data_IF_220095106778
#
_entry.id   IF_220095106778
#
_cell.length_a   1.000
_cell.length_b   1.000
_cell.length_c   1.000
_cell.angle_alpha   90.00
_cell.angle_beta   90.00
_cell.angle_gamma   90.00
#
_symmetry.space_group_name_H-M   'P 1'
#
loop_
_entity.id
_entity.type
_entity.pdbx_description
1 polymer ?
#
# COMPACT_ATOMS: atom_id res chain seq x y z
N UNK A 1 -20.10 0.23 21.59
CA UNK A 1 -19.70 1.61 21.58
C UNK A 1 -20.70 2.73 20.78
N UNK A 2 -21.99 2.81 20.84
CA UNK A 2 -22.68 3.31 20.39
C UNK A 2 -22.36 4.95 19.90
N UNK A 3 -22.03 5.33 18.16
CA UNK A 3 -22.19 6.38 17.37
C UNK A 3 -23.45 7.41 18.57
N UNK A 4 -23.59 8.59 19.07
CA UNK A 4 -24.25 9.74 19.04
C UNK A 4 -24.18 10.31 18.00
N UNK A 5 -25.59 10.49 17.02
CA UNK A 5 -25.78 11.41 15.93
C UNK A 5 -26.05 12.44 17.06
N UNK A 6 -24.51 13.47 16.62
CA UNK A 6 -24.34 14.73 16.70
C UNK A 6 -24.21 15.83 15.68
N UNK A 7 -24.38 16.75 15.54
CA UNK A 7 -23.77 17.71 14.61
C UNK A 7 -22.43 17.85 14.09
N UNK A 8 -22.12 18.26 13.17
CA UNK A 8 -20.37 18.15 12.57
C UNK A 8 -19.58 19.26 13.74
N UNK A 9 -20.57 20.22 13.97
CA UNK A 9 -19.55 21.52 15.05
C UNK A 9 -19.79 20.72 16.33
N UNK A 10 -20.97 19.94 17.01
CA UNK A 10 -20.81 18.91 18.13
C UNK A 10 -19.29 18.00 18.46
N UNK A 11 -19.35 17.07 16.99
CA UNK A 11 -18.58 16.71 17.07
C UNK A 11 -17.11 16.88 16.75
N UNK A 12 -16.57 17.86 16.30
CA UNK A 12 -15.93 18.52 16.17
C UNK A 12 -15.78 19.27 17.75
N UNK A 13 -16.56 19.67 18.06
CA UNK A 13 -15.58 20.32 19.97
C UNK A 13 -15.52 19.31 20.61
N UNK A 14 -16.35 18.01 20.80
CA UNK A 14 -15.88 17.00 21.38
C UNK A 14 -14.37 16.27 20.78
N UNK A 15 -14.02 16.42 19.47
CA UNK A 15 -12.64 15.65 19.04
C UNK A 15 -11.36 16.65 18.88
N UNK A 16 -11.92 18.17 19.12
CA UNK A 16 -10.70 19.45 19.05
C UNK A 16 -9.45 18.86 20.53
N UNK A 17 -10.33 18.85 21.58
CA UNK A 17 -9.56 18.60 22.70
C UNK A 17 -8.72 17.18 22.70
N UNK A 18 -8.84 16.46 22.11
CA UNK A 18 -8.07 15.02 21.90
C UNK A 18 -7.19 15.21 20.93
N UNK A 19 -7.55 15.68 19.75
CA UNK A 19 -6.47 15.78 18.48
C UNK A 19 -5.50 17.10 18.98
N UNK A 20 -5.89 18.42 20.24
CA UNK A 20 -4.69 18.88 20.65
C UNK A 20 -4.11 18.67 21.96
N UNK A 21 -4.01 17.63 21.76
CA UNK A 21 -3.19 17.04 23.55
C UNK A 21 -2.24 16.15 23.01
N UNK A 22 -0.50 16.61 23.12
CA UNK A 22 0.34 16.48 22.17
C UNK A 22 0.65 14.54 23.30
N UNK A 23 0.47 14.68 24.08
CA UNK A 23 0.77 13.19 24.56
C UNK A 23 0.12 12.35 24.18
N UNK A 24 -0.77 12.21 23.84
CA UNK A 24 -1.88 11.25 22.49
C UNK A 24 -0.67 10.76 21.29
N UNK A 25 0.26 11.42 20.82
CA UNK A 25 0.95 11.19 19.60
C UNK A 25 2.40 10.52 20.39
N UNK A 26 3.46 10.65 21.66
CA UNK A 26 4.28 10.30 21.97
C UNK A 26 4.61 8.68 21.69
N UNK A 27 3.91 7.81 21.27
CA UNK A 27 4.03 6.21 21.26
C UNK A 27 4.20 6.26 19.77
N UNK A 28 3.60 6.82 18.81
CA UNK A 28 3.88 7.08 17.35
C UNK A 28 5.16 8.20 17.37
N UNK A 29 5.44 8.63 18.03
CA UNK A 29 7.29 9.43 17.83
C UNK A 29 8.03 8.62 18.27
N UNK A 30 7.85 7.68 19.32
CA UNK A 30 8.23 6.68 19.35
C UNK A 30 8.94 5.47 18.45
N UNK A 31 7.63 4.90 17.67
CA UNK A 31 7.40 4.21 16.69
C UNK A 31 8.19 5.08 15.51
N UNK A 32 8.15 6.03 15.01
CA UNK A 32 9.16 6.77 14.02
C UNK A 32 10.28 6.85 14.12
N UNK A 33 10.94 7.38 15.82
CA UNK A 33 12.25 7.49 16.31
C UNK A 33 12.87 6.15 16.02
N UNK A 34 12.43 4.89 16.67
CA UNK A 34 12.62 3.70 16.63
C UNK A 34 13.17 3.22 15.31
N UNK A 35 12.51 3.51 14.10
CA UNK A 35 12.54 2.82 12.77
C UNK A 35 13.76 3.85 12.27
N UNK A 36 14.23 5.05 12.62
CA UNK A 36 15.06 6.29 12.23
C UNK A 36 16.19 5.97 13.24
N UNK A 37 16.29 4.99 13.76
CA UNK A 37 17.38 3.92 14.72
C UNK A 37 17.93 5.05 16.03
N UNK A 38 16.93 5.21 16.44
CA UNK A 38 17.01 6.43 17.93
C UNK A 38 16.71 5.42 18.47
N UNK A 39 16.93 5.27 20.00
CA UNK A 39 16.53 4.82 21.20
C UNK A 39 15.41 5.46 21.43
N UNK A 40 14.51 4.75 21.72
CA UNK A 40 12.71 5.53 22.49
C UNK A 40 13.21 5.45 24.27
N UNK A 41 14.02 5.18 24.82
CA UNK A 41 14.03 4.88 26.37
C UNK A 41 15.16 6.39 25.64
N UNK A 42 15.90 6.74 25.34
CA UNK A 42 16.91 7.78 25.68
C UNK A 42 15.55 9.20 25.40
N UNK A 43 15.77 10.27 26.46
CA UNK A 43 15.55 11.30 26.10
C UNK A 43 16.18 12.39 25.15
N UNK A 44 17.41 12.37 25.22
CA UNK A 44 18.18 12.99 24.63
C UNK A 44 17.96 12.43 23.11
N UNK A 45 17.94 11.44 22.92
CA UNK A 45 18.12 10.82 21.49
C UNK A 45 16.64 10.54 20.59
N UNK A 46 15.58 10.75 21.83
CA UNK A 46 13.86 11.42 21.52
C UNK A 46 13.90 12.50 21.17
N UNK A 47 14.34 13.64 21.56
CA UNK A 47 14.41 15.44 21.45
C UNK A 47 15.80 15.63 20.49
N UNK A 48 16.58 14.75 19.98
CA UNK A 48 17.21 15.14 18.82
C UNK A 48 16.89 14.53 17.51
N UNK A 49 15.65 13.49 17.43
CA UNK A 49 14.72 12.86 16.59
C UNK A 49 13.85 13.74 15.94
N UNK A 50 13.25 14.04 17.73
CA UNK A 50 11.76 15.78 17.33
C UNK A 50 12.73 16.36 16.54
N UNK A 51 13.77 17.13 16.84
CA UNK A 51 14.26 18.52 16.55
C UNK A 51 14.81 18.24 14.96
N UNK A 52 15.27 16.93 14.58
CA UNK A 52 15.47 16.80 12.97
C UNK A 52 14.42 16.65 12.53
N UNK A 53 13.10 15.95 12.72
CA UNK A 53 11.86 15.31 12.34
C UNK A 53 11.18 17.24 12.00
N UNK A 54 11.11 18.18 12.85
CA UNK A 54 11.15 19.75 12.93
C UNK A 54 11.79 20.51 11.81
N UNK A 55 12.72 19.94 12.07
CA UNK A 55 14.12 20.75 11.00
C UNK A 55 14.00 20.61 9.68
N UNK A 56 13.66 19.30 9.14
CA UNK A 56 13.26 18.62 8.22
C UNK A 56 12.05 19.36 7.21
N UNK A 57 10.63 18.98 8.51
CA UNK A 57 9.75 19.54 8.07
C UNK A 57 9.44 21.13 7.84
N UNK A 58 10.69 21.91 8.28
CA UNK A 58 10.53 23.54 8.35
C UNK A 58 11.32 23.65 7.14
N UNK A 59 12.42 22.78 6.68
CA UNK A 59 12.98 22.97 5.76
C UNK A 59 12.16 22.53 4.43
N UNK A 60 11.28 21.28 4.51
CA UNK A 60 10.73 20.82 3.64
C UNK A 60 9.16 22.25 2.62
N UNK A 61 8.24 22.45 4.06
CA UNK A 61 7.45 23.39 4.16
C UNK A 61 7.70 24.30 4.46
N UNK A 62 8.63 24.77 4.76
CA UNK A 62 8.83 26.16 5.33
C UNK A 62 8.05 26.76 6.21
N UNK A 63 7.20 26.21 6.77
CA UNK A 63 6.62 26.25 8.08
C UNK A 63 7.09 25.47 9.11
N UNK A 64 6.95 26.57 10.40
CA UNK A 64 7.18 25.97 11.93
C UNK A 64 6.16 24.76 12.29
N UNK A 65 6.54 23.88 11.84
CA UNK A 65 5.47 22.69 12.27
C UNK A 65 6.19 21.96 13.04
N UNK A 66 5.21 21.40 14.17
CA UNK A 66 5.73 20.33 15.01
C UNK A 66 5.24 19.16 14.57
N UNK A 67 6.31 18.04 15.27
CA UNK A 67 6.05 16.36 14.91
C UNK A 67 4.79 16.11 15.25
N UNK A 68 3.96 16.10 16.20
CA UNK A 68 2.50 15.98 16.44
C UNK A 68 1.61 16.44 15.64
N UNK A 69 1.74 17.55 15.14
CA UNK A 69 1.21 18.12 13.95
C UNK A 69 0.64 17.56 12.83
N UNK A 70 1.80 16.72 12.21
CA UNK A 70 2.11 16.06 11.56
C UNK A 70 1.55 14.44 11.66
N UNK A 71 1.60 14.15 12.29
CA UNK A 71 0.62 12.88 13.09
C UNK A 71 -0.66 12.98 13.61
N UNK A 72 -1.53 14.25 13.88
CA UNK A 72 -2.49 14.60 13.75
C UNK A 72 -2.76 14.66 12.42
N UNK A 73 -2.14 15.78 11.43
CA UNK A 73 -2.89 15.44 10.26
C UNK A 73 -2.94 14.05 9.24
N UNK A 74 -2.49 13.37 9.73
CA UNK A 74 -1.74 12.37 9.19
C UNK A 74 -3.76 11.30 9.21
N UNK A 75 -3.93 11.50 10.70
CA UNK A 75 -4.97 10.90 11.29
C UNK A 75 -6.24 11.34 10.68
N UNK A 76 -5.99 12.70 10.57
CA UNK A 76 -7.59 13.26 10.18
C UNK A 76 -7.71 12.77 8.65
N UNK A 77 -6.67 12.61 7.99
CA UNK A 77 -6.98 12.15 6.44
C UNK A 77 -7.32 10.67 6.43
N UNK A 78 -6.47 10.41 7.30
CA UNK A 78 -7.32 8.55 7.10
C UNK A 78 -9.13 8.27 7.89
N UNK A 79 -9.41 8.95 8.45
CA UNK A 79 -10.71 9.18 8.73
C UNK A 79 -11.68 9.94 8.33
N UNK A 80 -10.65 10.91 7.27
CA UNK A 80 -11.88 11.79 6.80
C UNK A 80 -12.31 11.07 5.60
N UNK A 81 -10.89 9.84 5.02
CA UNK A 81 -11.03 9.40 3.56
C UNK A 81 -12.19 8.20 4.02
N UNK A 82 -12.07 7.46 5.24
CA UNK A 82 -13.03 6.22 5.74
C UNK A 82 -14.60 6.76 5.51
N UNK A 83 -14.72 7.97 5.80
CA UNK A 83 -15.93 9.11 5.93
C UNK A 83 -16.56 8.93 4.11
N UNK A 84 -15.45 9.10 3.78
CA UNK A 84 -15.80 9.98 2.31
C UNK A 84 -16.28 8.49 0.99
N UNK A 85 -16.24 7.41 1.38
CA UNK A 85 -16.80 6.34 1.43
C UNK A 85 -18.32 6.06 1.38
N UNK A 86 -18.97 6.81 1.93
CA UNK A 86 -20.53 6.83 2.49
C UNK A 86 -21.33 7.76 2.26
N UNK A 87 -20.53 8.37 0.92
CA UNK A 87 -21.25 9.73 0.24
C UNK A 87 -22.39 9.43 -0.64
N UNK A 88 -20.83 8.66 -2.07
CA UNK A 88 -21.58 8.00 -3.36
C UNK A 88 -19.78 7.10 -3.55
N UNK A 89 -20.75 5.81 -3.83
CA UNK A 89 -19.67 4.52 -4.77
C UNK A 89 -18.88 5.61 -6.04
N UNK A 90 -19.40 6.16 -7.16
CA UNK A 90 -18.10 6.79 -8.01
C UNK A 90 -17.36 7.57 -7.16
N UNK A 91 -17.31 8.39 -6.29
CA UNK A 91 -16.94 9.51 -6.26
C UNK A 91 -16.09 8.17 -5.22
N UNK A 92 -16.22 7.65 -3.95
CA UNK A 92 -15.65 7.03 -3.04
C UNK A 92 -14.68 5.96 -4.30
N UNK A 93 -14.82 5.36 -5.43
CA UNK A 93 -14.28 4.51 -6.02
C UNK A 93 -12.93 5.69 -6.64
N UNK A 94 -13.19 6.91 -7.19
CA UNK A 94 -12.41 7.60 -7.74
C UNK A 94 -10.89 7.85 -6.53
N UNK A 95 -11.35 8.74 -5.80
CA UNK A 95 -10.27 8.92 -4.80
C UNK A 95 -9.40 7.55 -4.16
N UNK A 96 -10.14 6.29 -3.38
CA UNK A 96 -9.61 5.02 -3.76
C UNK A 96 -8.36 4.84 -4.76
N UNK A 97 -8.62 5.09 -6.13
CA UNK A 97 -8.29 4.89 -7.30
C UNK A 97 -6.75 5.88 -7.09
N UNK A 98 -6.99 7.22 -7.16
CA UNK A 98 -6.28 8.16 -7.05
C UNK A 98 -5.06 7.93 -6.14
N UNK A 99 -5.45 7.55 -4.78
CA UNK A 99 -4.56 7.15 -3.56
C UNK A 99 -3.64 6.07 -4.02
N UNK A 100 -4.72 4.72 -4.53
CA UNK A 100 -3.77 3.85 -4.99
C UNK A 100 -2.64 4.38 -6.38
N UNK A 101 -3.24 4.20 -7.15
CA UNK A 101 -2.31 5.09 -8.27
C UNK A 101 -0.96 5.85 -7.75
N UNK A 102 -1.32 6.85 -6.82
CA UNK A 102 -0.64 7.61 -6.14
C UNK A 102 0.60 7.14 -4.87
N UNK A 103 0.45 6.31 -4.61
CA UNK A 103 0.89 5.31 -3.61
C UNK A 103 2.06 4.60 -4.59
N UNK A 104 1.29 3.38 -5.74
CA UNK A 104 2.23 2.48 -6.21
C UNK A 104 2.81 3.88 -7.52
N UNK A 105 2.56 4.60 -7.75
CA UNK A 105 3.50 5.57 -8.82
C UNK A 105 4.66 5.84 -7.40
N UNK A 106 4.58 6.08 -6.19
CA UNK A 106 5.25 7.20 -5.14
C UNK A 106 6.63 5.16 -4.97
N UNK A 107 6.10 4.08 -4.89
CA UNK A 107 6.37 2.89 -4.47
C UNK A 107 7.62 2.96 -6.18
N UNK A 108 6.87 2.81 -7.34
CA UNK A 108 7.83 2.84 -8.66
C UNK A 108 8.80 4.04 -8.74
N UNK A 109 8.58 4.98 -8.39
CA UNK A 109 9.50 6.43 -8.52
C UNK A 109 10.61 5.93 -7.14
N UNK A 110 10.21 5.81 -6.40
CA UNK A 110 11.69 5.15 -5.43
C UNK A 110 12.53 4.22 -5.82
N UNK A 111 12.04 2.64 -6.59
CA UNK A 111 12.65 1.88 -6.92
C UNK A 111 13.12 1.97 -8.27
N UNK A 112 12.58 3.04 -9.32
CA UNK A 112 13.13 3.50 -10.09
C UNK A 112 14.34 4.57 -10.12
N UNK A 113 14.22 5.29 -9.63
CA UNK A 113 15.33 6.23 -8.98
C UNK A 113 16.46 5.61 -8.35
N UNK A 114 16.85 4.68 -7.62
CA UNK A 114 17.53 3.56 -7.50
C UNK A 114 18.03 2.72 -8.74
N UNK A 115 17.58 2.05 -9.45
CA UNK A 115 17.23 1.24 -10.72
C UNK A 115 17.76 1.63 -11.56
N UNK A 116 17.58 3.12 -11.85
CA UNK A 116 17.79 3.44 -13.33
C UNK A 116 18.94 3.92 -14.07
N UNK A 117 19.80 4.11 -12.81
CA UNK A 117 21.71 4.13 -12.94
C UNK A 117 22.17 2.87 -13.18
N UNK A 118 21.35 1.74 -12.87
CA UNK A 118 22.06 0.14 -12.56
C UNK A 118 21.51 0.02 -14.06
N UNK A 119 20.20 0.08 -14.41
CA UNK A 119 19.47 -0.17 -16.30
C UNK A 119 20.58 0.26 -16.87
N UNK A 120 20.62 1.89 -17.10
CA UNK A 120 21.64 2.52 -17.64
C UNK A 120 22.99 1.79 -18.12
N UNK A 121 23.78 1.48 -16.74
CA UNK A 121 24.85 0.95 -16.91
C UNK A 121 24.99 -0.87 -17.51
N UNK A 122 23.86 -1.21 -17.00
CA UNK A 122 23.82 -2.92 -17.78
C UNK A 122 23.50 -2.58 -19.51
N UNK A 123 22.80 -1.50 -19.44
CA UNK A 123 22.21 -1.16 -21.53
C UNK A 123 23.71 -1.03 -22.11
N UNK A 124 24.54 -0.24 -21.28
CA UNK A 124 25.42 0.77 -22.14
C UNK A 124 26.88 -0.95 -22.02
N UNK A 125 26.81 -1.47 -21.03
CA UNK A 125 27.74 -2.62 -20.95
C UNK A 125 27.35 -3.54 -22.13
N UNK A 126 25.74 -3.86 -22.40
CA UNK A 126 25.49 -4.70 -23.49
C UNK A 126 25.64 -4.20 -24.60
N UNK A 127 25.67 -2.69 -24.81
CA UNK A 127 26.04 -2.10 -26.27
C UNK A 127 27.31 -2.35 -26.32
N UNK A 128 28.16 -2.05 -25.70
CA UNK A 128 29.78 -1.95 -25.40
C UNK A 128 30.38 -3.23 -26.25
N UNK A 129 29.42 -4.44 -24.98
CA UNK A 129 30.40 -5.72 -25.41
C UNK A 129 29.94 -6.54 -26.42
N UNK A 130 28.52 -5.69 -27.60
CA UNK A 130 28.15 -6.69 -28.39
C UNK A 130 29.08 -5.54 -30.04
N UNK A 131 29.38 -5.03 -29.45
CA UNK A 131 29.68 -3.86 -30.81
C UNK A 131 31.37 -4.63 -31.50
N UNK A 132 32.01 -5.45 -30.42
CA UNK A 132 33.28 -5.93 -31.17
C UNK A 132 32.91 -6.91 -31.81
N UNK A 133 31.59 -7.74 -31.25
CA UNK A 133 31.30 -9.42 -31.79
C UNK A 133 30.87 -8.84 -33.29
N UNK A 134 30.35 -7.45 -33.80
CA UNK A 134 29.57 -7.09 -34.65
C UNK A 134 30.58 -6.56 -35.96
N UNK A 135 31.61 -6.08 -35.05
CA UNK A 135 32.64 -5.49 -36.13
C UNK A 135 33.47 -6.74 -36.96
N UNK A 136 33.45 -7.97 -36.33
CA UNK A 136 33.93 -9.41 -36.92
C UNK A 136 32.86 -9.34 -38.41
N UNK A 137 32.04 -9.15 -38.18
CA UNK A 137 31.05 -9.02 -39.49
C UNK A 137 30.77 -8.40 -40.60
N UNK A 138 32.17 -6.79 -40.23
CA UNK A 138 32.16 -6.15 -41.41
C UNK A 138 32.38 -6.57 -43.04
N UNK A 139 33.85 -7.52 -42.87
CA UNK A 139 33.72 -8.02 -43.86
C UNK A 139 33.27 -9.59 -44.62
N UNK A 140 32.12 -9.67 -44.13
CA UNK A 140 31.14 -10.45 -44.55
C UNK A 140 29.58 -9.90 -45.26
N UNK A 141 29.15 -10.77 -46.12
CA UNK A 141 28.06 -9.85 -47.02
C UNK A 141 26.93 -9.52 -46.04
N UNK A 142 26.59 -9.97 -44.54
CA UNK A 142 25.59 -9.02 -43.68
C UNK A 142 26.53 -8.04 -43.04
N UNK A 143 27.23 -7.21 -43.67
CA UNK A 143 27.83 -5.93 -43.56
C UNK A 143 26.84 -4.99 -43.01
N UNK A 144 25.65 -5.03 -44.32
CA UNK A 144 24.36 -3.57 -43.59
C UNK A 144 23.93 -4.42 -42.43
N UNK A 145 23.61 -5.37 -41.90
CA UNK A 145 22.78 -5.71 -40.97
C UNK A 145 23.68 -5.39 -39.82
N UNK A 146 24.92 -5.30 -39.69
CA UNK A 146 25.97 -5.34 -38.60
C UNK A 146 25.66 -3.52 -38.03
N UNK A 147 26.49 -2.78 -39.41
CA UNK A 147 26.13 -1.61 -38.87
C UNK A 147 24.69 -0.95 -38.70
N UNK A 148 23.97 -1.75 -39.25
CA UNK A 148 22.62 -1.24 -38.66
C UNK A 148 22.41 -1.40 -37.20
N UNK A 149 22.42 -2.74 -36.84
CA UNK A 149 22.34 -2.86 -35.27
C UNK A 149 23.73 -2.01 -34.72
N UNK A 150 24.40 -1.66 -34.87
CA UNK A 150 25.17 -0.58 -34.14
C UNK A 150 24.74 0.72 -33.96
N UNK A 151 24.33 1.14 -34.81
CA UNK A 151 23.60 2.32 -35.13
C UNK A 151 22.39 2.39 -34.41
N UNK A 152 21.78 1.20 -34.28
CA UNK A 152 20.53 1.18 -33.69
C UNK A 152 20.54 1.39 -31.85
N UNK A 153 21.88 0.54 -31.15
CA UNK A 153 22.54 0.88 -29.58
C UNK A 153 22.99 2.43 -29.49
N UNK A 154 23.12 3.14 -31.12
CA UNK A 154 23.58 4.08 -30.54
C UNK A 154 22.63 5.05 -30.73
N UNK A 155 21.75 5.24 -31.46
CA UNK A 155 20.73 6.13 -31.66
C UNK A 155 20.00 5.52 -30.41
N UNK A 156 19.43 4.59 -29.44
CA UNK A 156 18.44 3.92 -28.66
C UNK A 156 19.25 4.60 -27.38
N UNK A 157 20.41 4.52 -27.04
CA UNK A 157 21.01 5.19 -26.03
C UNK A 157 21.07 6.47 -26.05
N UNK A 158 21.57 7.35 -26.92
CA UNK A 158 21.39 8.88 -26.97
C UNK A 158 19.64 9.50 -26.76
N UNK A 159 18.60 8.68 -27.52
CA UNK A 159 17.07 9.32 -27.49
C UNK A 159 16.73 8.75 -26.22
N UNK A 160 17.49 7.73 -25.68
CA UNK A 160 16.75 7.26 -24.26
C UNK A 160 17.84 8.31 -22.94
N UNK A 161 18.92 8.56 -23.36
CA UNK A 161 19.61 9.77 -22.47
C UNK A 161 18.92 10.65 -22.92
N UNK A 162 18.57 11.44 -23.74
CA UNK A 162 17.90 12.99 -23.70
C UNK A 162 16.47 12.34 -23.62
N UNK A 163 16.02 11.58 -23.27
CA UNK A 163 14.36 11.46 -22.77
C UNK A 163 14.21 11.81 -21.35
N UNK A 164 15.38 11.20 -21.09
CA UNK A 164 15.59 10.65 -19.46
C UNK A 164 15.96 12.15 -18.70
N UNK A 165 16.64 13.03 -19.94
CA UNK A 165 17.12 14.29 -19.36
C UNK A 165 15.83 15.15 -19.36
N UNK A 166 15.19 15.36 -20.12
CA UNK A 166 14.51 15.95 -20.00
C UNK A 166 12.78 16.14 -19.12
N UNK A 167 12.61 14.56 -19.20
CA UNK A 167 11.39 13.83 -17.85
C UNK A 167 12.06 14.33 -16.34
N UNK A 168 13.67 14.10 -16.09
CA UNK A 168 14.20 14.20 -14.91
C UNK A 168 14.17 15.61 -14.84
N UNK A 169 14.04 17.03 -15.55
CA UNK A 169 14.13 18.29 -15.39
C UNK A 169 12.78 18.41 -15.15
N UNK A 170 11.66 18.37 -16.19
CA UNK A 170 10.67 18.78 -16.09
C UNK A 170 9.96 18.11 -14.45
N UNK A 171 9.68 17.22 -14.11
CA UNK A 171 9.97 16.44 -12.69
C UNK A 171 10.14 17.14 -11.52
N UNK A 172 11.37 17.92 -11.63
CA UNK A 172 12.20 18.47 -10.55
C UNK A 172 11.43 19.83 -10.27
N UNK A 173 10.65 20.27 -11.59
CA UNK A 173 10.05 21.67 -11.50
C UNK A 173 8.85 21.50 -11.04
N UNK A 174 7.72 20.34 -11.05
CA UNK A 174 6.85 19.91 -10.47
C UNK A 174 6.93 19.44 -9.12
N UNK A 175 7.76 18.98 -8.52
CA UNK A 175 8.37 18.92 -6.96
C UNK A 175 8.24 20.02 -6.64
N UNK A 176 9.01 20.96 -7.20
CA UNK A 176 9.06 22.30 -6.73
C UNK A 176 7.50 23.31 -6.77
N UNK A 177 6.79 22.70 -7.91
CA UNK A 177 5.75 23.26 -7.23
C UNK A 177 4.75 22.35 -6.09
N UNK A 178 4.89 20.98 -6.32
CA UNK A 178 3.93 20.54 -5.04
C UNK A 178 4.75 21.16 -3.89
N UNK A 179 5.63 21.29 -3.60
CA UNK A 179 5.70 21.55 -2.51
C UNK A 179 6.17 23.50 -2.12
N UNK A 180 5.99 24.29 -3.37
CA UNK A 180 5.68 25.23 -2.61
C UNK A 180 3.48 25.53 -2.82
N UNK A 181 3.41 24.63 -3.17
CA UNK A 181 1.40 24.17 -2.92
C UNK A 181 1.55 24.06 -1.05
N UNK A 182 2.39 23.11 -0.47
CA UNK A 182 2.70 22.58 0.54
C UNK A 182 3.14 23.62 1.46
N UNK A 183 3.46 24.57 0.90
CA UNK A 183 3.99 26.35 1.75
C UNK A 183 2.74 26.78 1.93
N UNK A 184 1.66 26.82 0.86
CA UNK A 184 0.57 27.82 1.26
C UNK A 184 -0.29 27.10 1.63
N UNK A 185 -0.27 26.10 1.82
CA UNK A 185 -1.61 25.30 2.55
C UNK A 185 -1.58 24.68 4.01
N UNK A 186 -0.76 24.98 4.14
CA UNK A 186 0.14 24.47 5.83
C UNK A 186 -0.75 22.97 5.93
N UNK A 187 -0.97 22.29 5.12
CA UNK A 187 -1.37 21.12 5.10
C UNK A 187 -0.53 20.19 5.10
N UNK A 188 -0.19 19.16 5.95
CA UNK A 188 0.70 18.20 6.09
C UNK A 188 0.93 17.32 4.90
N UNK A 189 2.67 17.02 4.93
CA UNK A 189 3.01 15.94 3.65
C UNK A 189 2.02 14.46 3.76
N UNK A 190 1.66 14.13 4.68
CA UNK A 190 0.60 13.18 4.75
C UNK A 190 -0.66 13.75 4.27
N UNK A 191 -1.55 14.57 4.63
CA UNK A 191 -2.61 14.94 4.56
C UNK A 191 -2.79 15.31 2.40
N UNK A 192 -1.58 15.23 1.66
CA UNK A 192 -1.28 15.85 0.82
C UNK A 192 -1.06 14.69 0.02
N UNK A 193 -0.58 13.44 0.44
CA UNK A 193 -0.34 12.00 -0.07
C UNK A 193 -1.75 11.29 -0.19
N UNK A 194 -2.73 11.86 0.85
CA UNK A 194 -4.15 11.01 0.98
C UNK A 194 -4.76 11.85 0.46
N UNK A 195 -4.49 12.95 -0.36
CA UNK A 195 -5.54 13.71 -0.94
C UNK A 195 -4.73 14.73 -1.84
N UNK A 196 -4.18 14.19 -3.37
CA UNK A 196 -3.11 14.78 -4.23
C UNK A 196 -3.37 15.48 -4.85
N UNK A 197 -2.92 16.79 -5.21
CA UNK A 197 -3.27 17.71 -6.18
C UNK A 197 -2.70 17.13 -7.46
N UNK A 198 -2.28 17.81 -8.61
CA UNK A 198 -2.10 17.65 -9.58
C UNK A 198 -1.17 17.48 -9.95
N UNK A 199 -0.10 18.28 -8.94
CA UNK A 199 1.73 18.53 -9.56
C UNK A 199 1.87 17.17 -8.49
N UNK A 200 1.18 17.06 -7.38
CA UNK A 200 1.60 15.38 -6.98
C UNK A 200 1.34 14.35 -7.58
N UNK A 201 -0.25 14.25 -8.02
CA UNK A 201 -0.32 12.96 -9.16
C UNK A 201 1.38 13.36 -9.92
N UNK A 202 1.50 13.56 -10.62
CA UNK A 202 2.21 13.38 -11.36
C UNK A 202 4.19 13.79 -11.07
N UNK A 203 4.23 14.00 -9.89
CA UNK A 203 5.29 13.80 -8.83
C UNK A 203 5.36 12.17 -8.62
N UNK A 204 4.55 11.84 -7.90
CA UNK A 204 4.14 10.40 -8.13
C UNK A 204 4.30 9.49 -8.84
N UNK A 205 3.82 9.96 -9.89
CA UNK A 205 4.16 8.95 -11.48
C UNK A 205 5.13 9.49 -11.63
N UNK A 206 6.28 9.95 -11.34
CA UNK A 206 7.67 10.22 -11.96
C UNK A 206 8.23 8.99 -12.48
N UNK A 207 8.09 7.78 -11.52
CA UNK A 207 8.89 6.53 -12.05
C UNK A 207 8.74 5.89 -13.46
N UNK A 208 7.22 6.46 -13.42
CA UNK A 208 6.58 5.75 -14.19
C UNK A 208 6.45 6.20 -15.55
N UNK A 209 6.49 7.85 -15.42
CA UNK A 209 6.62 8.32 -16.53
C UNK A 209 8.40 8.64 -17.26
N UNK A 210 9.52 8.33 -16.07
CA UNK A 210 10.75 8.15 -16.52
C UNK A 210 10.84 6.66 -17.15
N UNK A 211 10.02 5.65 -16.73
CA UNK A 211 10.34 4.11 -17.75
C UNK A 211 9.70 4.45 -19.28
N UNK A 212 8.85 5.50 -18.97
CA UNK A 212 7.95 5.13 -20.79
C UNK A 212 9.53 5.82 -21.54
N UNK A 213 9.97 6.49 -21.18
CA UNK A 213 11.16 6.95 -22.04
C UNK A 213 12.14 6.06 -22.68
N UNK A 214 12.19 4.76 -21.88
CA UNK A 214 12.47 3.71 -22.64
C UNK A 214 11.85 3.20 -23.56
N UNK A 215 10.40 3.08 -23.58
CA UNK A 215 9.66 2.46 -24.44
C UNK A 215 9.68 3.48 -25.79
N UNK A 216 9.68 4.77 -25.12
CA UNK A 216 9.91 5.69 -26.29
C UNK A 216 11.49 6.01 -27.38
N UNK A 217 12.27 5.58 -26.62
CA UNK A 217 13.85 5.19 -26.86
C UNK A 217 13.72 3.98 -28.23
N UNK A 218 12.60 3.21 -27.14
CA UNK A 218 12.91 1.78 -28.30
C UNK A 218 11.95 1.70 -29.98
N UNK A 219 10.81 2.93 -29.62
CA UNK A 219 10.36 3.09 -30.79
C UNK A 219 10.99 3.68 -31.74
N UNK A 220 12.16 4.78 -31.43
CA UNK A 220 12.23 6.02 -32.44
C UNK A 220 13.75 4.35 -33.19
N UNK A 221 14.42 3.78 -32.20
CA UNK A 221 15.13 2.83 -32.75
C UNK A 221 14.47 1.93 -33.58
N UNK A 222 13.52 0.97 -33.43
CA UNK A 222 12.80 0.50 -34.37
C UNK A 222 11.92 1.03 -35.60
N UNK A 223 11.82 2.47 -35.45
CA UNK A 223 11.57 2.71 -36.67
C UNK A 223 12.22 3.21 -37.75
N UNK A 224 13.77 3.78 -37.47
CA UNK A 224 14.93 3.98 -38.09
C UNK A 224 15.49 2.56 -38.21
N UNK A 225 15.62 1.72 -37.67
CA UNK A 225 16.22 0.68 -37.17
C UNK A 225 15.36 -0.68 -37.71
N UNK A 226 15.19 -1.65 -38.36
CA UNK A 226 14.28 -2.59 -38.37
C UNK A 226 14.97 -3.96 -37.27
N UNK A 227 16.19 -3.98 -37.56
CA UNK A 227 16.07 -5.83 -37.12
C UNK A 227 17.06 -5.03 -35.80
N UNK A 228 17.63 -3.82 -35.27
CA UNK A 228 18.30 -3.66 -33.88
C UNK A 228 17.78 -3.24 -33.08
N UNK A 229 16.37 -2.27 -33.18
CA UNK A 229 15.47 -1.69 -32.43
C UNK A 229 14.44 -2.38 -31.83
N UNK A 230 13.83 -3.69 -32.22
CA UNK A 230 12.93 -4.50 -31.61
C UNK A 230 13.95 -5.53 -30.26
N UNK A 231 15.12 -6.22 -30.77
CA UNK A 231 15.51 -7.24 -29.99
C UNK A 231 16.12 -6.08 -28.30
N UNK A 232 16.12 -5.07 -28.68
CA UNK A 232 16.35 -3.64 -27.79
C UNK A 232 14.99 -3.28 -27.14
N UNK A 233 14.12 -2.81 -27.72
CA UNK A 233 12.73 -3.31 -27.14
C UNK A 233 12.16 -3.89 -26.10
N UNK A 234 12.36 -5.29 -26.58
CA UNK A 234 12.15 -6.59 -25.83
C UNK A 234 13.10 -6.53 -24.27
N UNK A 235 14.55 -6.11 -24.73
CA UNK A 235 15.16 -5.97 -23.49
C UNK A 235 14.83 -5.04 -22.48
N UNK A 236 14.52 -4.05 -23.07
CA UNK A 236 14.24 -2.76 -22.16
C UNK A 236 12.86 -3.13 -22.00
N UNK A 237 12.40 -3.60 -22.44
CA UNK A 237 10.84 -4.06 -21.81
C UNK A 237 10.71 -4.89 -20.60
N UNK A 238 11.31 -5.66 -20.32
CA UNK A 238 11.41 -6.57 -19.16
C UNK A 238 11.88 -6.34 -18.43
N UNK A 239 13.57 -5.32 -18.28
CA UNK A 239 14.66 -4.75 -17.73
C UNK A 239 13.30 -3.07 -16.70
N UNK A 240 12.43 -2.77 -17.18
CA UNK A 240 11.83 -1.64 -16.75
C UNK A 240 10.69 -2.29 -16.02
N UNK A 241 10.02 -3.93 -16.69
CA UNK A 241 8.79 -4.23 -16.23
C UNK A 241 9.12 -5.00 -14.93
N UNK A 242 10.11 -5.73 -15.02
CA UNK A 242 10.79 -6.24 -13.32
C UNK A 242 11.17 -5.25 -12.25
N UNK A 243 11.28 -3.90 -12.34
CA UNK A 243 11.51 -2.78 -11.53
C UNK A 243 10.09 -2.24 -11.20
N UNK A 244 9.25 -2.11 -11.78
CA UNK A 244 8.28 -1.54 -11.93
C UNK A 244 7.21 -2.54 -11.08
N UNK A 245 7.15 -3.64 -11.62
CA UNK A 245 6.56 -4.79 -10.63
C UNK A 245 6.97 -4.85 -9.16
N UNK A 246 8.36 -4.68 -8.97
CA UNK A 246 9.05 -4.62 -7.75
C UNK A 246 8.33 -3.39 -7.06
N UNK A 247 8.38 -1.86 -7.56
CA UNK A 247 7.97 -0.92 -7.04
C UNK A 247 6.29 -0.87 -7.10
N UNK A 248 5.48 -1.37 -7.66
CA UNK A 248 4.13 -1.26 -7.54
C UNK A 248 4.06 -2.44 -6.34
N UNK A 249 4.61 -3.38 -5.75
CA UNK A 249 4.76 -3.99 -5.06
C UNK A 249 4.89 -3.21 -3.41
N UNK A 250 6.26 -2.93 -3.50
CA UNK A 250 6.43 -1.80 -2.33
C UNK A 250 5.47 -0.32 -2.37
N UNK A 251 4.80 -0.32 -3.39
CA UNK A 251 4.38 0.85 -3.29
C UNK A 251 2.86 0.68 -2.37
N UNK A 252 2.09 -0.30 -2.45
CA UNK A 252 1.24 -0.97 -1.22
C UNK A 252 1.66 -0.88 -0.21
N UNK A 253 2.59 -0.92 -0.25
CA UNK A 253 2.90 -1.01 1.63
C UNK A 253 3.28 0.87 2.14
N UNK A 254 2.41 1.74 1.51
CA UNK A 254 2.34 2.93 1.75
C UNK A 254 1.20 3.42 2.18
N UNK A 255 0.08 2.63 1.87
CA UNK A 255 -1.26 2.67 2.71
C UNK A 255 -1.41 1.35 3.79
N UNK A 256 -2.05 1.86 4.87
CA UNK A 256 -2.27 1.25 5.78
C UNK A 256 -2.93 -0.27 5.84
N UNK A 257 -4.24 -0.17 4.82
CA UNK A 257 -4.71 -1.17 4.26
C UNK A 257 -3.68 -2.43 3.47
N UNK A 258 -2.86 -1.57 2.59
CA UNK A 258 -1.97 -2.63 2.19
C UNK A 258 -0.69 -3.15 2.95
N UNK A 259 -0.29 -2.09 4.10
CA UNK A 259 1.06 -2.95 5.29
C UNK A 259 0.32 -3.77 5.96
N UNK A 260 -0.71 -3.60 6.12
CA UNK A 260 -1.65 -4.41 7.07
C UNK A 260 -1.94 -6.04 6.35
N UNK A 261 -2.12 -5.89 4.76
CA UNK A 261 -2.52 -7.04 3.92
C UNK A 261 -1.07 -7.60 4.03
N UNK A 262 -0.08 -6.91 3.29
CA UNK A 262 1.04 -7.94 3.71
C UNK A 262 2.36 -8.36 5.34
N UNK A 263 1.73 -7.48 6.23
CA UNK A 263 1.96 -8.03 7.36
C UNK A 263 1.38 -9.44 7.41
N UNK A 264 -0.34 -9.74 7.55
CA UNK A 264 -0.81 -10.91 7.61
C UNK A 264 -0.41 -11.82 6.57
N UNK A 265 0.19 -11.44 5.44
CA UNK A 265 0.30 -12.18 4.40
C UNK A 265 2.01 -12.61 4.88
N UNK A 266 2.60 -12.19 5.60
CA UNK A 266 4.00 -12.27 6.18
C UNK A 266 4.02 -13.07 7.55
N UNK A 267 2.97 -12.86 8.11
CA UNK A 267 2.98 -14.05 9.63
C UNK A 267 2.32 -15.12 9.70
N UNK A 268 1.54 -14.98 8.07
CA UNK A 268 1.15 -16.56 7.65
C UNK A 268 2.12 -17.45 6.87
N UNK A 269 3.64 -16.74 5.97
CA UNK A 269 4.04 -17.52 5.70
C UNK A 269 5.28 -17.49 6.65
N UNK A 270 5.50 -16.94 7.91
CA UNK A 270 6.36 -17.19 9.34
C UNK A 270 5.93 -19.16 9.65
N UNK A 271 4.43 -18.59 9.86
CA UNK A 271 3.61 -19.59 10.39
C UNK A 271 3.88 -20.99 9.75
N UNK A 272 3.59 -20.40 8.46
CA UNK A 272 3.69 -21.50 7.50
C UNK A 272 5.43 -22.14 7.49
N UNK A 273 6.55 -21.95 7.51
CA UNK A 273 7.53 -21.66 7.14
C UNK A 273 7.80 -22.65 8.57
N UNK A 274 7.44 -22.20 9.88
CA UNK A 274 7.65 -23.14 10.91
C UNK A 274 7.15 -24.32 11.20
N UNK A 275 6.06 -24.59 10.38
CA UNK A 275 5.30 -25.65 10.62
C UNK A 275 6.18 -26.67 8.75
N UNK A 276 6.98 -25.96 8.33
CA UNK A 276 6.99 -27.08 7.23
C UNK A 276 7.90 -28.13 7.49
N UNK A 277 9.39 -28.14 8.12
CA UNK A 277 10.16 -29.16 8.97
C UNK A 277 8.84 -30.56 8.80
N UNK A 278 7.57 -30.22 9.43
CA UNK A 278 6.50 -30.92 10.39
C UNK A 278 5.55 -31.97 9.29
N UNK A 279 5.56 -30.96 8.31
CA UNK A 279 4.29 -30.87 7.56
C UNK A 279 4.19 -30.91 6.05
N UNK A 280 3.50 -31.64 4.95
CA UNK A 280 3.72 -31.78 3.52
C UNK A 280 3.42 -30.54 3.48
N UNK A 281 3.33 -29.76 1.81
CA UNK A 281 2.86 -28.69 1.61
C UNK A 281 1.07 -29.07 1.77
N UNK A 282 1.08 -30.13 1.03
CA UNK A 282 -0.67 -30.62 0.67
C UNK A 282 -1.37 -29.87 2.24
N UNK A 283 -0.76 -30.29 3.34
CA UNK A 283 -1.63 -30.44 4.44
C UNK A 283 -1.44 -29.10 5.14
N UNK A 284 -0.67 -28.30 5.11
CA UNK A 284 -0.67 -27.15 5.38
C UNK A 284 -1.98 -26.29 4.35
N UNK A 285 -2.12 -26.67 2.77
CA UNK A 285 -2.92 -26.14 1.77
C UNK A 285 -4.30 -26.28 2.42
N UNK A 286 -4.50 -27.50 3.05
CA UNK A 286 -5.48 -28.70 3.71
C UNK A 286 -6.07 -27.65 4.93
N UNK A 287 -4.86 -27.28 5.95
CA UNK A 287 -4.78 -26.55 7.09
C UNK A 287 -5.64 -25.20 6.91
N UNK A 288 -5.17 -24.49 5.66
CA UNK A 288 -5.73 -23.24 5.79
C UNK A 288 -7.05 -23.57 4.75
N UNK A 289 -7.36 -24.59 4.13
CA UNK A 289 -8.59 -24.34 3.66
C UNK A 289 -9.47 -24.62 4.87
N UNK A 290 -9.14 -25.26 5.59
CA UNK A 290 -9.51 -25.95 7.05
C UNK A 290 -9.87 -24.35 7.96
N UNK A 291 -8.56 -23.78 7.90
CA UNK A 291 -9.38 -22.50 8.37
C UNK A 291 -10.49 -21.62 7.52
N UNK A 292 -10.48 -21.31 6.04
CA UNK A 292 -11.37 -20.89 5.59
C UNK A 292 -12.67 -20.91 5.82
N UNK A 293 -12.56 -22.82 6.00
CA UNK A 293 -14.26 -23.11 5.89
C UNK A 293 -14.47 -23.35 7.33
N UNK A 294 -14.24 -23.16 8.22
CA UNK A 294 -14.14 -22.83 9.71
C UNK A 294 -15.13 -21.51 9.57
N UNK A 295 -14.29 -20.65 9.45
CA UNK A 295 -14.76 -19.31 9.17
C UNK A 295 -15.84 -19.10 8.53
N UNK A 296 -16.17 -19.20 7.45
CA UNK A 296 -17.41 -19.39 6.58
C UNK A 296 -18.42 -20.70 7.34
N UNK A 297 -18.21 -21.57 7.78
CA UNK A 297 -19.11 -22.22 8.58
C UNK A 297 -19.32 -21.31 10.25
N UNK A 298 -18.73 -20.85 10.44
CA UNK A 298 -18.61 -20.14 11.65
C UNK A 298 -19.58 -19.06 11.23
N UNK A 299 -19.75 -18.14 10.50
CA UNK A 299 -20.48 -17.05 10.05
C UNK A 299 -22.02 -18.16 9.42
N UNK A 300 -22.18 -18.92 8.91
CA UNK A 300 -22.92 -19.79 8.60
C UNK A 300 -24.01 -19.95 9.76
N UNK A 301 -23.28 -20.88 10.75
CA UNK A 301 -23.89 -20.90 12.40
C UNK A 301 -24.61 -19.67 12.73
N UNK A 302 -23.68 -18.77 13.12
CA UNK A 302 -24.33 -17.55 13.73
C UNK A 302 -25.28 -16.83 12.36
N UNK A 303 -25.38 -16.74 10.99
CA UNK A 303 -26.67 -16.43 10.65
C UNK A 303 -27.36 -17.05 10.74
N UNK A 304 -27.35 -18.45 11.26
CA UNK A 304 -28.62 -19.38 11.43
C UNK A 304 -29.28 -19.35 12.61
N UNK A 305 -28.03 -18.69 14.27
CA UNK A 305 -28.85 -18.61 15.58
C UNK A 305 -29.51 -16.84 15.15
N UNK A 306 -29.16 -15.88 14.20
CA UNK A 306 -29.68 -14.86 14.06
C UNK A 306 -31.18 -14.93 13.72
N UNK A 307 -31.78 -15.90 12.41
CA UNK A 307 -32.72 -15.83 11.84
C UNK A 307 -33.04 -17.11 13.26
N UNK A 308 -32.99 -18.23 14.02
CA UNK A 308 -33.98 -18.30 15.18
C UNK A 308 -33.99 -17.31 16.39
N UNK A 309 -33.12 -16.35 16.41
CA UNK A 309 -33.38 -15.22 17.58
C UNK A 309 -34.02 -14.55 17.49
N UNK A 310 -34.52 -13.95 15.94
CA UNK A 310 -35.66 -13.36 15.39
C UNK A 310 -36.93 -13.84 15.48
N UNK A 311 -37.25 -15.17 15.02
CA UNK A 311 -38.14 -15.72 14.84
C UNK A 311 -38.72 -16.15 16.74
N UNK A 312 -37.34 -16.45 17.30
CA UNK A 312 -38.23 -16.39 18.61
C UNK A 312 -38.57 -14.81 19.42
N UNK A 313 -38.57 -13.91 18.57
CA UNK A 313 -39.18 -12.27 19.08
C UNK A 313 -37.70 -11.77 20.07
N UNK A 314 -36.86 -12.17 19.93
CA UNK A 314 -35.61 -11.79 21.20
C UNK A 314 -34.30 -10.68 20.05
N UNK A 315 -34.57 -10.89 18.98
CA UNK A 315 -33.54 -9.43 18.51
C UNK A 315 -34.82 -9.00 17.38
N UNK A 316 -34.86 -7.75 17.13
CA UNK A 316 -35.19 -7.03 16.08
C UNK A 316 -35.38 -7.28 14.45
N UNK A 317 -36.51 -8.09 13.66
CA UNK A 317 -35.79 -7.80 12.38
C UNK A 317 -35.19 -6.95 11.46
N UNK A 318 -34.73 -5.69 11.97
CA UNK A 318 -33.80 -4.75 11.23
C UNK A 318 -32.33 -5.37 12.26
N UNK A 319 -31.77 -5.99 12.67
CA UNK A 319 -31.03 -6.26 13.12
C UNK A 319 -29.53 -6.14 11.98
N UNK A 320 -28.46 -5.51 11.89
CA UNK A 320 -27.48 -5.36 10.77
C UNK A 320 -26.60 -6.67 11.56
N UNK A 321 -25.87 -7.07 9.70
CA UNK A 321 -24.81 -7.73 10.08
C UNK A 321 -23.65 -7.71 11.29
N UNK A 322 -23.08 -5.99 10.88
CA UNK A 322 -22.08 -5.78 11.92
C UNK A 322 -22.73 -5.55 13.42
N UNK A 323 -23.61 -5.33 13.99
CA UNK A 323 -24.35 -5.03 14.98
C UNK A 323 -24.39 -6.59 15.97
N UNK A 324 -24.74 -7.50 14.71
CA UNK A 324 -24.28 -9.13 15.53
C UNK A 324 -23.02 -9.38 15.80
N UNK A 325 -22.25 -9.26 14.63
CA UNK A 325 -20.75 -9.13 14.70
C UNK A 325 -20.47 -8.34 16.16
N UNK A 326 -20.80 -7.30 16.52
CA UNK A 326 -20.13 -6.59 17.19
C UNK A 326 -20.85 -7.14 18.66
N UNK A 327 -21.88 -7.76 18.93
CA UNK A 327 -22.76 -8.15 19.61
C UNK A 327 -21.81 -9.85 19.98
N UNK A 328 -21.48 -10.05 19.41
CA UNK A 328 -20.90 -11.92 19.30
C UNK A 328 -19.33 -11.59 19.77
N UNK A 329 -18.63 -10.72 19.19
CA UNK A 329 -17.33 -10.17 19.49
C UNK A 329 -17.27 -9.65 20.91
N UNK A 330 -18.06 -9.10 21.42
CA UNK A 330 -18.45 -8.10 22.89
C UNK A 330 -18.24 -9.44 24.16
N UNK A 331 -18.84 -10.56 23.13
CA UNK A 331 -20.06 -11.43 24.13
C UNK A 331 -18.94 -12.89 24.83
N UNK A 332 -17.78 -13.29 23.77
CA UNK A 332 -17.30 -14.17 23.55
C UNK A 332 -18.08 -15.40 23.86
N UNK A 333 -19.05 -15.32 22.40
CA UNK A 333 -19.95 -16.50 22.26
C UNK A 333 -19.05 -17.70 21.70
N UNK A 334 -19.10 -18.66 22.61
CA UNK A 334 -18.14 -19.91 21.81
C UNK A 334 -19.98 -21.07 21.08
N UNK A 335 -19.73 -20.85 19.52
CA UNK A 335 -20.95 -21.78 18.63
C UNK A 335 -19.96 -22.95 18.62
N UNK A 336 -20.61 -24.11 19.32
CA UNK A 336 -19.93 -25.70 19.02
C UNK A 336 -20.35 -26.12 17.81
N UNK A 337 -19.75 -27.10 17.01
CA UNK A 337 -19.39 -27.47 16.05
C UNK A 337 -19.96 -28.64 16.49
N UNK A 338 -21.31 -29.45 16.04
CA UNK A 338 -22.21 -30.50 16.12
C UNK A 338 -21.60 -31.78 17.31
N UNK A 339 -20.40 -31.21 18.29
CA UNK A 339 -20.87 -32.53 19.16
C UNK A 339 -20.53 -31.70 20.70
N UNK A 340 -20.81 -30.92 21.18
CA UNK A 340 -20.66 -29.98 22.33
C UNK A 340 -21.65 -29.04 22.29
N UNK A 341 -22.35 -29.05 24.01
CA UNK A 341 -22.80 -28.25 24.93
C UNK A 341 -23.30 -27.23 24.43
N UNK A 342 -24.14 -26.51 24.03
CA UNK A 342 -24.50 -25.07 24.04
C UNK A 342 -24.91 -24.43 25.02
N UNK A 343 -24.09 -23.48 25.46
CA UNK A 343 -24.31 -22.34 26.44
C UNK A 343 -24.38 -21.37 25.91
N UNK A 344 -25.83 -20.69 25.98
CA UNK A 344 -26.07 -19.37 25.89
C UNK A 344 -26.39 -18.82 27.00
N UNK A 345 -26.13 -17.59 27.59
CA UNK A 345 -26.26 -16.88 28.57
C UNK A 345 -27.11 -15.41 27.89
N UNK A 346 -28.23 -15.36 27.77
CA UNK A 346 -28.61 -14.21 27.52
C UNK A 346 -29.58 -13.38 28.56
N UNK A 347 -28.71 -12.65 29.02
CA UNK A 347 -28.69 -11.59 30.16
C UNK A 347 -27.52 -10.42 30.52
N UNK A 348 -27.95 -9.44 30.83
CA UNK A 348 -26.56 -7.71 30.80
C UNK A 348 -26.48 -8.76 32.80
N UNK A 349 -27.18 -9.17 33.54
CA UNK A 349 -26.61 -9.83 34.89
C UNK A 349 -26.81 -11.03 34.81
N UNK A 350 -26.83 -12.00 33.95
CA UNK A 350 -26.84 -13.57 34.14
C UNK A 350 -27.46 -14.44 34.38
N UNK A 351 -29.34 -13.75 34.43
CA UNK A 351 -30.03 -14.57 34.82
C UNK A 351 -31.42 -15.12 33.63
N UNK A 352 -30.52 -15.82 33.05
CA UNK A 352 -30.37 -16.98 31.56
C UNK A 352 -29.92 -17.46 30.93
N UNK A 353 -29.52 -18.67 31.52
CA UNK A 353 -28.44 -19.93 31.25
C UNK A 353 -29.73 -20.55 30.89
N UNK A 354 -29.80 -20.66 29.26
CA UNK A 354 -30.11 -21.85 28.73
C UNK A 354 -28.94 -22.74 28.30
N UNK A 355 -28.91 -24.51 28.83
CA UNK A 355 -27.91 -25.11 28.77
C UNK A 355 -28.69 -25.90 27.67
N UNK A 356 -28.69 -26.13 26.16
CA UNK A 356 -29.13 -26.85 25.80
C UNK A 356 -28.29 -28.29 25.23
N UNK A 357 -28.97 -29.13 26.36
CA UNK A 357 -28.36 -30.49 25.70
C UNK A 357 -28.46 -31.13 24.37
N UNK A 358 -27.89 -31.78 23.47
CA UNK A 358 -28.55 -32.27 22.22
C UNK A 358 -28.67 -33.35 22.71
N UNK A 359 -29.03 -34.25 23.58
CA UNK A 359 -28.90 -35.27 23.94
C UNK A 359 -28.84 -36.38 22.58
N UNK A 360 -28.15 -37.12 22.16
CA UNK A 360 -28.16 -38.24 20.92
C UNK A 360 -29.01 -38.86 20.94
N UNK A 361 -30.20 -38.83 20.08
CA UNK A 361 -31.05 -39.54 20.04
C UNK A 361 -30.43 -40.83 18.84
N UNK A 362 -30.22 -42.19 19.69
CA UNK A 362 -29.94 -43.26 18.88
C UNK A 362 -31.25 -44.05 18.08
N UNK A 363 -31.43 -43.86 16.75
CA UNK A 363 -31.73 -44.82 16.05
C UNK A 363 -31.81 -44.37 14.39
#
# INVERSE_FOLDING_TARGET
PEGATMSCTEAWSHLQPIYNNASNYDDALKKVCSKAYFDPASAVEMNTCKSLLSDSLTFTTGGTATPEKLIQQQQIAEMLFNFYFTGDAETASLVESNKRITSTGMGIGLTMNEWIPIIRAIMTSIAIGVIPFLVLFLPTPVVGKAISVMFGFFVFLTTWGITDAVIHGAAMDYANYAFEDMRQSNLGVYGMAALPNLSQKMLSMFGVIRSAGIMLASFFSMMLIKFGGHALAMLAGNLSSIVQSAGSHAGRNFTPEGSAAAMNEQVRAAGLLAGIPEHRFANMAGAEAFSLHRNVGGYNAAMKSKAAQISAGQLPPDTSDAGMAEAMASQNIGIGTSTGTSTTSLGANGTGTSTDTVAGGSA
#
